data_IF_349912863473
#
_entry.id   IF_349912863473
#
_cell.length_a   1.000
_cell.length_b   1.000
_cell.length_c   1.000
_cell.angle_alpha   90.00
_cell.angle_beta   90.00
_cell.angle_gamma   90.00
#
_symmetry.space_group_name_H-M   'P 1'
#
loop_
_entity.id
_entity.type
_entity.pdbx_description
1 polymer ?
#
# COMPACT_ATOMS: atom_id res chain seq x y z
N UNK A 1 6.77 -13.27 -2.32
CA UNK A 1 7.67 -13.10 -3.53
C UNK A 1 7.77 -12.07 -3.86
N UNK A 2 6.50 -11.29 -4.49
CA UNK A 2 6.98 -9.89 -4.85
C UNK A 2 7.22 -8.87 -4.20
N UNK A 3 6.60 -8.99 -2.99
CA UNK A 3 7.16 -7.55 -2.05
C UNK A 3 8.25 -7.54 -1.76
N UNK A 4 8.46 -8.74 -1.09
CA UNK A 4 9.91 -9.02 -0.77
C UNK A 4 11.01 -8.86 -1.92
N UNK A 5 11.18 -9.35 -3.38
CA UNK A 5 11.82 -8.95 -4.12
C UNK A 5 12.29 -7.08 -4.65
N UNK A 6 11.47 -6.68 -3.83
CA UNK A 6 12.02 -4.97 -4.08
C UNK A 6 13.21 -4.29 -3.06
N UNK A 7 13.56 -5.23 -1.74
CA UNK A 7 14.01 -5.52 -1.25
C UNK A 7 15.48 -5.45 -1.44
N UNK A 8 15.74 -5.96 -2.51
CA UNK A 8 17.29 -6.58 -3.51
C UNK A 8 17.84 -5.65 -2.94
N UNK A 9 18.94 -5.77 -3.01
CA UNK A 9 20.45 -5.16 -2.75
C UNK A 9 21.72 -5.34 -3.61
N UNK A 10 22.20 -4.80 -4.31
CA UNK A 10 23.75 -4.58 -5.34
C UNK A 10 24.34 -6.33 -4.94
N UNK A 11 24.01 -6.79 -6.30
CA UNK A 11 24.40 -8.49 -6.10
C UNK A 11 23.32 -9.40 -5.62
N UNK A 12 22.13 -9.11 -5.53
CA UNK A 12 21.35 -10.06 -5.12
C UNK A 12 20.51 -10.21 -7.04
N UNK A 13 21.24 -10.55 -7.76
CA UNK A 13 20.60 -11.35 -9.34
C UNK A 13 19.40 -11.84 -8.78
N UNK A 14 19.35 -12.83 -7.96
CA UNK A 14 18.34 -14.25 -8.28
C UNK A 14 16.86 -13.31 -7.40
N UNK A 15 17.21 -12.09 -6.90
CA UNK A 15 15.91 -11.02 -6.63
C UNK A 15 15.16 -10.45 -7.80
N UNK A 16 16.05 -10.14 -8.63
CA UNK A 16 15.54 -10.12 -9.85
C UNK A 16 14.61 -10.84 -10.53
N UNK A 17 15.40 -12.29 -10.90
CA UNK A 17 14.27 -13.17 -11.71
C UNK A 17 13.21 -13.57 -10.94
N UNK A 18 13.67 -13.65 -9.70
CA UNK A 18 11.87 -13.66 -8.83
C UNK A 18 11.14 -12.40 -8.93
N UNK A 19 11.60 -11.29 -9.00
CA UNK A 19 10.85 -10.15 -9.49
C UNK A 19 9.91 -10.49 -10.44
N UNK A 20 10.35 -11.14 -11.93
CA UNK A 20 10.24 -11.00 -12.81
C UNK A 20 9.21 -12.26 -12.97
N UNK A 21 8.92 -13.35 -12.36
CA UNK A 21 8.41 -14.28 -12.51
C UNK A 21 7.17 -14.14 -11.40
N UNK A 22 7.08 -13.63 -10.67
CA UNK A 22 5.93 -12.60 -9.55
C UNK A 22 5.39 -12.12 -10.38
N UNK A 23 6.20 -10.42 -11.12
CA UNK A 23 4.73 -10.07 -11.64
C UNK A 23 4.34 -10.79 -12.75
N UNK A 24 4.98 -11.75 -13.89
CA UNK A 24 4.17 -12.55 -14.90
C UNK A 24 3.11 -13.07 -13.58
N UNK A 25 2.98 -13.82 -12.98
CA UNK A 25 1.86 -14.72 -12.27
C UNK A 25 1.35 -14.05 -11.77
N UNK A 26 1.38 -12.89 -10.91
CA UNK A 26 0.47 -11.86 -10.24
C UNK A 26 -0.29 -11.00 -11.73
N UNK A 27 0.49 -10.80 -12.73
CA UNK A 27 -0.82 -10.14 -13.90
C UNK A 27 -1.05 -11.19 -14.78
N UNK A 28 -0.99 -12.82 -14.53
CA UNK A 28 -1.68 -12.99 -15.19
C UNK A 28 -2.94 -14.11 -13.92
N UNK A 29 -2.91 -14.32 -12.73
CA UNK A 29 -4.13 -13.70 -12.17
C UNK A 29 -5.13 -12.86 -12.11
N UNK A 30 -4.28 -11.76 -11.70
CA UNK A 30 -5.13 -10.38 -12.14
C UNK A 30 -5.92 -10.47 -13.74
N UNK A 31 -5.43 -11.00 -14.68
CA UNK A 31 -6.60 -11.53 -15.90
C UNK A 31 -7.59 -12.40 -15.54
N UNK A 32 -7.25 -13.26 -14.69
CA UNK A 32 -8.21 -14.45 -14.20
C UNK A 32 -9.17 -13.95 -13.50
N UNK A 33 -8.71 -12.85 -12.69
CA UNK A 33 -9.82 -12.38 -11.88
C UNK A 33 -11.07 -11.38 -12.22
N UNK A 34 -12.36 -11.45 -11.63
CA UNK A 34 -12.99 -10.96 -12.08
C UNK A 34 -13.18 -9.06 -11.62
N UNK A 35 -13.26 -7.95 -12.63
CA UNK A 35 -13.24 -6.99 -12.58
C UNK A 35 -14.04 -6.31 -10.84
N UNK A 36 -13.26 -5.82 -10.31
CA UNK A 36 -14.21 -5.36 -8.84
C UNK A 36 -13.99 -6.68 -7.22
N UNK A 37 -12.93 -7.94 -7.43
CA UNK A 37 -12.59 -8.42 -6.03
C UNK A 37 -10.87 -7.35 -5.68
N UNK A 38 -11.41 -7.85 -4.18
CA UNK A 38 -10.68 -6.84 -3.36
C UNK A 38 -9.09 -7.52 -3.93
N UNK A 39 -8.90 -8.69 -3.96
CA UNK A 39 -7.77 -9.69 -4.83
C UNK A 39 -7.31 -8.83 -5.76
N UNK A 40 -7.99 -8.30 -6.84
CA UNK A 40 -7.67 -7.57 -7.95
C UNK A 40 -7.12 -6.25 -8.17
N UNK A 41 -7.97 -5.72 -6.81
CA UNK A 41 -7.43 -3.69 -6.61
C UNK A 41 -6.30 -4.04 -5.46
N UNK A 42 -5.79 -5.49 -4.98
CA UNK A 42 -4.74 -5.48 -4.33
C UNK A 42 -3.26 -5.56 -5.15
N UNK A 43 -3.85 -6.79 -6.03
CA UNK A 43 -2.80 -6.76 -7.09
C UNK A 43 -2.58 -5.44 -8.10
N UNK A 44 -3.18 -4.94 -8.74
CA UNK A 44 -3.33 -3.86 -9.28
C UNK A 44 -2.71 -2.84 -8.20
N UNK A 45 -3.01 -2.58 -7.02
CA UNK A 45 -2.12 -1.56 -6.04
C UNK A 45 -0.80 -2.22 -6.24
N UNK A 46 -0.61 -3.20 -5.67
CA UNK A 46 1.07 -3.82 -5.73
C UNK A 46 1.81 -3.15 -7.08
N UNK A 47 1.12 -3.87 -7.98
CA UNK A 47 1.92 -3.89 -9.37
C UNK A 47 2.16 -2.09 -9.86
N UNK A 48 1.42 -1.19 -9.80
CA UNK A 48 1.82 0.02 -9.36
C UNK A 48 2.74 0.34 -9.51
N UNK A 49 2.95 0.20 -7.61
CA UNK A 49 4.27 0.52 -6.67
C UNK A 49 4.45 -0.74 -5.64
N UNK A 50 5.33 -1.26 -5.77
CA UNK A 50 6.01 -2.05 -4.44
C UNK A 50 5.74 -0.95 -2.78
N UNK A 51 5.27 -2.14 -2.01
CA UNK A 51 5.18 -1.38 -0.96
C UNK A 51 6.46 -0.92 -0.34
N UNK A 52 7.87 -1.41 -0.34
CA UNK A 52 9.04 -1.24 -0.12
C UNK A 52 8.99 0.46 -0.69
N UNK A 53 8.92 0.94 -1.73
CA UNK A 53 8.63 2.15 -2.32
C UNK A 53 8.08 3.09 -1.88
N UNK A 54 6.68 2.53 -1.30
CA UNK A 54 5.31 3.31 -0.98
C UNK A 54 5.94 4.34 -0.08
N UNK A 55 5.49 5.64 0.05
CA UNK A 55 5.31 6.92 1.14
C UNK A 55 4.66 6.02 2.17
N UNK A 56 4.97 5.80 3.90
CA UNK A 56 3.74 4.86 4.51
C UNK A 56 2.33 5.92 4.57
N UNK A 57 3.09 7.15 4.94
CA UNK A 57 1.69 8.14 4.98
C UNK A 57 0.37 8.45 4.01
N UNK A 58 1.00 8.21 2.91
CA UNK A 58 0.41 7.80 2.00
C UNK A 58 -0.55 6.72 1.63
N UNK A 59 0.03 5.88 1.64
CA UNK A 59 0.23 4.21 1.78
C UNK A 59 -1.70 4.19 2.68
N UNK A 60 -0.88 4.44 4.19
CA UNK A 60 -1.66 4.36 5.45
C UNK A 60 -3.25 4.75 4.88
N UNK A 61 -3.62 5.71 4.15
CA UNK A 61 -5.09 6.51 4.01
C UNK A 61 -6.15 5.31 2.98
N UNK A 62 -4.87 4.41 2.13
CA UNK A 62 -5.33 3.58 0.68
C UNK A 62 -5.80 1.84 1.94
N UNK A 63 -4.57 1.65 2.37
CA UNK A 63 -4.82 0.61 3.10
C UNK A 63 -5.56 0.28 4.27
N UNK A 64 -6.17 1.56 5.04
CA UNK A 64 -7.09 1.61 6.03
C UNK A 64 -8.87 1.08 5.58
N UNK A 65 -8.72 2.12 4.14
CA UNK A 65 -10.14 1.66 3.08
C UNK A 65 -9.86 0.67 2.65
N UNK A 66 -8.81 -0.32 2.41
CA UNK A 66 -8.50 -1.43 1.63
C UNK A 66 -8.88 -2.82 2.98
N UNK A 67 -8.18 -2.18 4.21
CA UNK A 67 -8.75 -3.31 5.35
C UNK A 67 -10.19 -3.08 5.45
N UNK A 68 -10.99 -1.56 5.73
CA UNK A 68 -12.05 -1.52 5.94
C UNK A 68 -13.27 -2.66 5.38
N UNK A 69 -12.79 -2.71 4.28
CA UNK A 69 -13.57 -4.10 3.25
C UNK A 69 -13.22 -5.46 3.50
N UNK A 70 -12.51 -5.65 3.89
CA UNK A 70 -12.23 -7.32 4.30
C UNK A 70 -12.97 -8.04 5.09
N UNK A 71 -13.46 -9.24 5.12
CA UNK A 71 -14.49 -9.97 5.42
C UNK A 71 -13.87 -9.92 6.92
N UNK A 72 -12.51 -10.49 7.33
CA UNK A 72 -12.01 -10.96 8.42
C UNK A 72 -11.44 -9.54 9.34
N UNK A 73 -12.24 -8.36 9.37
CA UNK A 73 -11.74 -7.27 10.11
C UNK A 73 -11.53 -7.90 11.85
N UNK A 74 -10.47 -6.98 12.76
CA UNK A 74 -10.19 -6.66 13.58
C UNK A 74 -10.79 -5.22 13.47
N UNK A 75 -12.41 -5.04 14.65
CA UNK A 75 -12.55 -3.59 14.68
C UNK A 75 -11.92 -2.78 15.14
N UNK A 76 -11.37 -3.11 16.58
CA UNK A 76 -10.57 -2.33 17.36
C UNK A 76 -9.16 -1.84 16.56
N UNK A 77 -8.82 -2.66 15.82
CA UNK A 77 -7.57 -2.19 15.08
C UNK A 77 -8.00 -1.10 13.74
N UNK A 78 -9.20 -1.53 12.87
CA UNK A 78 -9.25 -0.06 12.19
C UNK A 78 -9.87 0.84 12.96
N UNK A 79 -10.05 0.65 14.36
CA UNK A 79 -10.40 2.38 15.03
C UNK A 79 -9.41 2.90 15.67
N UNK A 80 -8.25 1.84 15.96
CA UNK A 80 -7.06 2.70 15.88
C UNK A 80 -6.64 3.44 15.02
N UNK A 81 -6.38 3.25 13.98
CA UNK A 81 -5.71 3.42 12.73
C UNK A 81 -6.18 4.56 11.94
N UNK A 82 -7.68 4.63 12.39
CA UNK A 82 -8.24 5.95 11.89
C UNK A 82 -7.88 6.70 12.81
N UNK A 83 -8.15 6.69 14.25
CA UNK A 83 -7.61 7.91 15.25
C UNK A 83 -6.07 7.99 14.61
N UNK A 84 -5.28 7.12 14.56
CA UNK A 84 -4.27 7.82 14.50
C UNK A 84 -3.73 8.73 13.63
N UNK A 85 -4.49 7.91 12.34
CA UNK A 85 -4.26 8.68 10.93
C UNK A 85 -4.86 10.25 11.14
N UNK A 86 -5.84 10.66 12.00
CA UNK A 86 -6.75 11.73 11.78
C UNK A 86 -5.81 12.44 13.16
N UNK A 87 -5.02 11.78 13.89
CA UNK A 87 -4.63 12.93 15.16
C UNK A 87 -2.95 13.17 14.03
N UNK A 88 -2.42 12.70 12.95
CA UNK A 88 -1.50 13.12 12.26
C UNK A 88 -1.90 14.15 11.14
N UNK A 89 -2.68 13.69 10.68
CA UNK A 89 -3.39 14.87 9.82
C UNK A 89 -3.91 15.92 10.20
N UNK A 90 -4.77 15.67 11.60
CA UNK A 90 -4.65 16.98 11.94
C UNK A 90 -3.90 17.92 12.20
N UNK A 91 -2.39 17.60 12.62
CA UNK A 91 -1.06 18.02 12.85
C UNK A 91 -0.39 18.94 11.43
N UNK A 92 -0.69 17.83 10.64
CA UNK A 92 0.02 18.63 9.45
C UNK A 92 -1.01 20.25 8.94
N UNK A 93 -2.20 19.55 8.98
CA UNK A 93 -3.21 20.17 8.60
C UNK A 93 -2.91 22.16 9.07
N UNK A 94 -2.57 21.81 10.46
CA UNK A 94 -2.30 23.15 11.06
C UNK A 94 -0.80 23.51 10.62
N UNK A 95 0.23 23.09 10.55
CA UNK A 95 1.53 23.20 10.16
C UNK A 95 1.29 23.82 8.50
N UNK A 96 0.63 23.07 7.87
CA UNK A 96 0.42 24.08 6.51
C UNK A 96 -0.14 24.84 6.28
N UNK A 97 -1.41 25.22 7.52
CA UNK A 97 -1.82 26.99 7.69
C UNK A 97 -1.04 27.63 7.96
N UNK A 98 -0.06 27.22 8.93
CA UNK A 98 0.95 28.34 9.33
C UNK A 98 1.93 28.34 8.87
N UNK A 99 2.08 27.66 7.46
CA UNK A 99 3.28 28.24 6.81
C UNK A 99 2.49 28.77 5.14
N UNK A 100 1.53 28.75 5.35
CA UNK A 100 0.67 29.22 4.17
C UNK A 100 0.40 30.71 4.77
N UNK A 101 0.39 31.09 5.63
CA UNK A 101 0.22 32.42 6.56
C UNK A 101 1.76 33.19 6.31
N UNK A 102 2.98 32.30 6.06
CA UNK A 102 4.24 32.91 6.09
C UNK A 102 4.77 33.48 5.11
N UNK A 103 3.83 32.97 3.89
CA UNK A 103 3.98 33.38 2.32
C UNK A 103 2.85 34.74 2.23
#
# INVERSE_FOLDING_TARGET
>A
MYEASFLAMEGEDELDDVRKFAIEQLSNKRRSLISNSLLAEQIDYSLDLPLHWRMPRLHERWFINFYERQEHINPTLLELAKLDFNIVQSIYKKELKEESRRK
#
